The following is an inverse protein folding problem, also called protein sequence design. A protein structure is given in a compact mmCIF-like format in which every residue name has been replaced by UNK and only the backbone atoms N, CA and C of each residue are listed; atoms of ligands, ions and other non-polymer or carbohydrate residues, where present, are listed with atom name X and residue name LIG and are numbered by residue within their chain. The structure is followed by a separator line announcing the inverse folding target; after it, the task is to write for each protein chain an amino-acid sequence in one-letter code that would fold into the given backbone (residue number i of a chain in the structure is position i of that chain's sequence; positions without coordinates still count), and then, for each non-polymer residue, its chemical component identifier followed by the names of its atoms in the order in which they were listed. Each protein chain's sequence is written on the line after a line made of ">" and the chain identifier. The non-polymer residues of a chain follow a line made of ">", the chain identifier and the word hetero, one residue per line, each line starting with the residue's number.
data_IF_099490829744
#
_entry.id   IF_099490829744
#
_cell.length_a   1.000
_cell.length_b   1.000
_cell.length_c   1.000
_cell.angle_alpha   90.00
_cell.angle_beta   90.00
_cell.angle_gamma   90.00
#
_symmetry.space_group_name_H-M   'P 1'
#
loop_
_entity.id
_entity.type
_entity.pdbx_description
1 polymer ?
#
# COMPACT_ATOMS: atom_id res chain seq x y z
N UNK A 1 14.01 36.32 -6.55
CA UNK A 1 13.45 35.64 -7.67
C UNK A 1 12.14 35.32 -6.95
N UNK A 2 10.97 35.74 -6.91
CA UNK A 2 9.72 35.16 -6.24
C UNK A 2 9.46 33.92 -6.32
N UNK A 3 9.68 32.84 -5.66
CA UNK A 3 8.86 31.75 -5.83
C UNK A 3 7.80 31.90 -5.95
N UNK A 4 7.12 31.48 -6.94
CA UNK A 4 5.51 31.55 -7.73
C UNK A 4 4.93 30.00 -6.54
N UNK A 5 4.53 30.26 -5.72
CA UNK A 5 3.26 29.50 -4.73
C UNK A 5 2.57 28.87 -5.61
N UNK A 6 3.21 27.73 -6.15
CA UNK A 6 2.26 26.52 -7.19
C UNK A 6 1.11 26.00 -6.40
N UNK A 7 0.13 26.26 -6.61
CA UNK A 7 -1.19 25.39 -5.69
C UNK A 7 -0.97 24.28 -5.78
N UNK A 8 -1.23 23.46 -5.23
CA UNK A 8 -1.34 21.71 -4.65
C UNK A 8 -1.94 21.19 -6.13
N UNK A 9 -3.27 21.99 -6.14
CA UNK A 9 -3.98 21.36 -7.39
C UNK A 9 -3.25 21.27 -8.97
N UNK A 10 -2.42 22.37 -9.14
CA UNK A 10 -1.60 22.36 -10.53
C UNK A 10 -0.54 21.52 -9.93
N UNK A 11 0.06 21.03 -9.16
CA UNK A 11 1.20 20.15 -8.95
C UNK A 11 0.79 18.23 -9.17
N UNK A 12 -0.33 18.68 -8.46
CA UNK A 12 -0.63 17.00 -8.93
C UNK A 12 -1.95 17.07 -10.44
N UNK A 13 -1.96 17.99 -10.79
CA UNK A 13 -2.49 17.96 -12.45
C UNK A 13 -1.38 17.67 -13.05
N UNK A 14 -0.48 18.35 -12.98
CA UNK A 14 0.85 18.37 -14.05
C UNK A 14 2.21 17.28 -12.94
N UNK A 15 1.46 16.38 -12.21
CA UNK A 15 2.65 15.42 -11.26
C UNK A 15 3.90 14.95 -12.21
N UNK A 16 3.32 14.67 -13.13
CA UNK A 16 4.91 14.34 -13.94
C UNK A 16 5.92 14.91 -14.16
N UNK A 17 5.61 16.49 -14.03
CA UNK A 17 6.65 17.68 -13.75
C UNK A 17 7.01 17.67 -12.79
N UNK A 18 6.38 18.10 -11.76
CA UNK A 18 6.33 18.00 -9.71
C UNK A 18 7.79 17.04 -9.62
N UNK A 19 7.28 15.97 -10.23
CA UNK A 19 8.45 14.61 -9.69
C UNK A 19 9.36 14.88 -10.16
N UNK A 20 10.06 15.90 -11.20
CA UNK A 20 11.66 16.38 -11.70
C UNK A 20 11.64 17.21 -10.64
N UNK A 21 11.34 18.09 -9.74
CA UNK A 21 11.46 18.95 -8.51
C UNK A 21 12.82 18.49 -7.90
N UNK A 22 13.50 19.01 -7.02
CA UNK A 22 14.44 18.64 -6.08
C UNK A 22 13.77 17.56 -4.94
N UNK A 23 12.80 18.19 -4.30
CA UNK A 23 12.27 17.67 -3.09
C UNK A 23 11.36 16.57 -3.30
N UNK A 24 10.86 15.98 -4.60
CA UNK A 24 10.49 15.11 -4.89
C UNK A 24 10.85 13.74 -4.96
N UNK A 25 12.06 14.55 -6.24
CA UNK A 25 13.14 13.29 -6.27
C UNK A 25 13.95 12.73 -4.77
N UNK A 26 14.04 13.75 -4.13
CA UNK A 26 14.44 13.12 -2.77
C UNK A 26 13.44 12.32 -2.04
N UNK A 27 12.63 12.83 -1.49
CA UNK A 27 11.49 12.12 -1.14
C UNK A 27 11.34 10.77 -1.28
N UNK A 28 10.97 10.33 -3.08
CA UNK A 28 11.07 9.66 -3.65
C UNK A 28 12.32 8.27 -3.37
N UNK A 29 13.30 8.59 -3.57
CA UNK A 29 14.66 7.96 -3.10
C UNK A 29 14.83 7.79 -1.75
N UNK A 30 14.54 8.34 -1.03
CA UNK A 30 14.61 7.89 0.38
C UNK A 30 13.25 7.05 0.92
N UNK A 31 12.56 6.94 0.10
CA UNK A 31 11.63 6.21 0.31
C UNK A 31 11.95 4.66 0.25
N UNK A 32 12.32 4.43 -1.10
CA UNK A 32 13.13 3.35 -1.81
C UNK A 32 14.57 2.82 -0.83
N UNK A 33 15.03 3.71 -0.37
CA UNK A 33 16.23 3.64 0.52
C UNK A 33 15.95 2.69 1.79
N UNK A 34 14.77 3.51 2.40
CA UNK A 34 14.34 3.09 3.91
C UNK A 34 13.63 1.73 3.52
N UNK A 35 12.90 1.25 2.59
CA UNK A 35 12.07 0.18 2.37
C UNK A 35 13.45 -0.90 2.19
N UNK A 36 13.88 -0.63 1.22
CA UNK A 36 15.71 -1.56 0.93
C UNK A 36 15.86 -1.89 2.66
N UNK A 37 16.45 -0.83 3.42
CA UNK A 37 17.15 -0.99 4.22
C UNK A 37 15.94 -2.11 5.52
N UNK A 38 14.67 -2.00 5.58
CA UNK A 38 13.61 -2.59 6.61
C UNK A 38 13.77 -4.08 5.72
N UNK A 39 13.71 -4.34 4.22
CA UNK A 39 14.07 -5.58 3.47
C UNK A 39 15.67 -6.45 4.15
N UNK A 40 16.90 -6.03 3.96
CA UNK A 40 17.85 -5.89 4.71
C UNK A 40 17.88 -6.47 6.30
N UNK A 41 17.28 -5.71 7.03
CA UNK A 41 17.07 -6.01 8.36
C UNK A 41 15.94 -7.46 8.51
N UNK A 42 15.25 -7.13 8.35
CA UNK A 42 14.09 -8.28 8.44
C UNK A 42 14.64 -9.65 7.71
N UNK A 43 15.03 -10.00 6.62
CA UNK A 43 15.32 -10.82 5.83
C UNK A 43 16.39 -11.47 6.42
N UNK A 44 17.18 -10.24 6.17
CA UNK A 44 18.86 -10.74 6.17
C UNK A 44 19.57 -11.29 7.78
N UNK A 45 19.26 -10.26 8.35
CA UNK A 45 19.28 -10.37 9.71
C UNK A 45 18.68 -11.10 10.91
N UNK A 46 17.18 -11.21 10.21
CA UNK A 46 16.16 -11.48 11.21
C UNK A 46 15.75 -13.14 10.94
N UNK A 47 16.13 -13.18 9.79
CA UNK A 47 15.57 -14.22 8.77
C UNK A 47 13.77 -14.67 8.67
N UNK A 48 13.09 -13.34 8.44
CA UNK A 48 12.04 -13.35 8.05
C UNK A 48 11.72 -13.74 6.30
N UNK A 49 10.92 -14.12 5.89
CA UNK A 49 10.61 -14.02 4.31
C UNK A 49 9.42 -13.13 4.02
N UNK A 50 9.86 -12.67 2.79
CA UNK A 50 9.11 -11.37 2.63
C UNK A 50 8.02 -11.82 1.66
N UNK A 51 6.73 -12.10 1.74
CA UNK A 51 5.71 -13.24 0.72
C UNK A 51 4.71 -12.35 0.44
N UNK A 52 4.61 -12.07 -0.91
CA UNK A 52 2.85 -11.34 -1.40
C UNK A 52 1.61 -12.13 -0.83
N UNK A 53 0.76 -12.05 -0.73
CA UNK A 53 -0.85 -12.33 -0.31
C UNK A 53 -1.29 -11.47 -0.98
N UNK A 54 -2.52 -12.48 -1.92
CA UNK A 54 -3.57 -11.83 -2.67
C UNK A 54 -4.50 -10.48 -2.07
N UNK A 55 -4.36 -10.29 -2.93
CA UNK A 55 -5.05 -8.24 -3.15
C UNK A 55 -6.75 -8.50 -3.47
N UNK A 56 -7.05 -9.51 -4.87
CA UNK A 56 -8.54 -9.72 -4.92
C UNK A 56 -9.24 -10.97 -3.93
N UNK A 57 -9.69 -10.64 -3.10
CA UNK A 57 -9.94 -11.43 -1.68
C UNK A 57 -11.25 -11.46 -1.51
N UNK A 58 -12.18 -12.63 -0.36
CA UNK A 58 -13.77 -12.54 -0.33
C UNK A 58 -13.40 -11.62 1.22
N UNK A 59 -15.01 -10.70 0.87
CA UNK A 59 -15.09 -9.78 1.48
C UNK A 59 -15.35 -10.34 3.26
N UNK A 60 -14.64 -8.91 3.88
CA UNK A 60 -14.45 -9.78 5.47
C UNK A 60 -15.49 -9.10 6.49
N UNK A 61 -17.00 -10.49 6.68
CA UNK A 61 -17.63 -9.41 7.88
C UNK A 61 -17.23 -8.24 8.96
N UNK A 62 -17.92 -7.86 9.27
CA UNK A 62 -17.63 -6.72 10.10
C UNK A 62 -16.27 -5.58 10.00
N UNK A 63 -16.16 -5.45 9.13
CA UNK A 63 -15.20 -4.77 8.90
C UNK A 63 -15.73 -3.33 8.26
N UNK A 64 -14.48 -2.17 7.85
CA UNK A 64 -14.46 -1.27 7.50
C UNK A 64 -14.61 -1.10 5.81
N UNK A 65 -15.76 -0.35 5.27
CA UNK A 65 -16.18 -0.44 3.81
C UNK A 65 -14.77 -1.16 2.46
N UNK A 66 -15.15 -2.04 1.96
CA UNK A 66 -14.37 -2.38 1.11
C UNK A 66 -14.13 -1.81 -0.14
N UNK A 67 -13.17 -1.61 -1.12
CA UNK A 67 -13.64 -1.58 -2.04
C UNK A 67 -14.14 -3.07 -2.64
N UNK A 68 -14.65 -2.78 -3.91
CA UNK A 68 -14.88 -4.21 -4.86
C UNK A 68 -14.64 -4.47 -5.82
N UNK A 69 -14.30 -5.54 -6.50
CA UNK A 69 -14.29 -5.46 -7.85
C UNK A 69 -14.86 -6.67 -8.70
N UNK A 70 -15.78 -6.16 -9.63
CA UNK A 70 -16.74 -7.29 -9.65
C UNK A 70 -16.21 -8.26 -10.99
N UNK A 71 -16.25 -9.06 -11.33
CA UNK A 71 -16.09 -10.66 -11.48
C UNK A 71 -16.91 -10.55 -13.05
N UNK A 72 -16.44 -11.45 -13.95
CA UNK A 72 -17.27 -12.07 -15.09
C UNK A 72 -18.17 -12.70 -14.70
N UNK A 73 -18.04 -13.49 -14.07
CA UNK A 73 -19.27 -14.30 -13.28
C UNK A 73 -20.43 -13.34 -12.76
N UNK A 74 -21.94 -13.60 -13.73
CA UNK A 74 -22.33 -12.73 -12.47
C UNK A 74 -23.11 -12.62 -11.10
N UNK A 75 -23.11 -11.50 -10.32
CA UNK A 75 -23.53 -11.51 -8.78
C UNK A 75 -22.18 -11.77 -8.34
N UNK A 76 -21.14 -12.12 -8.99
CA UNK A 76 -20.00 -12.29 -8.05
C UNK A 76 -18.74 -11.35 -8.11
N UNK A 77 -18.24 -10.53 -6.64
CA UNK A 77 -17.40 -10.01 -6.82
C UNK A 77 -16.28 -10.66 -5.62
N UNK A 78 -15.03 -9.39 -6.07
CA UNK A 78 -14.10 -9.72 -5.12
C UNK A 78 -13.82 -8.12 -3.87
N UNK A 79 -13.26 -8.47 -2.96
CA UNK A 79 -13.10 -7.08 -2.33
C UNK A 79 -11.67 -7.15 -1.71
N UNK A 80 -10.91 -5.80 -2.01
CA UNK A 80 -9.36 -5.08 -1.84
C UNK A 80 -9.47 -5.24 -0.14
N UNK A 81 -8.09 -5.95 -0.01
CA UNK A 81 -7.99 -6.23 1.18
C UNK A 81 -7.42 -4.92 2.50
N UNK A 82 -7.80 -4.46 3.33
CA UNK A 82 -7.85 -3.67 4.41
C UNK A 82 -6.23 -3.71 4.86
N UNK A 83 -5.76 -4.95 4.99
CA UNK A 83 -4.76 -5.52 5.26
C UNK A 83 -4.31 -7.01 5.66
N UNK A 84 -3.39 -7.57 5.08
CA UNK A 84 -3.17 -8.39 4.97
C UNK A 84 -2.88 -10.05 6.08
N UNK A 85 -3.85 -9.31 7.10
CA UNK A 85 -4.10 -9.51 8.19
C UNK A 85 -4.42 -10.90 8.35
N UNK A 86 -5.47 -11.70 7.34
CA UNK A 86 -5.90 -13.49 7.52
C UNK A 86 -5.13 -13.98 6.84
N UNK A 87 -4.43 -13.53 5.59
CA UNK A 87 -3.39 -14.24 4.62
C UNK A 87 -1.98 -14.36 6.00
N UNK A 88 -1.61 -13.30 6.57
CA UNK A 88 -0.62 -13.73 7.58
C UNK A 88 -1.08 -14.32 8.82
N UNK A 89 -2.25 -14.43 9.24
CA UNK A 89 -2.75 -15.59 10.49
C UNK A 89 -2.36 -16.93 10.10
N UNK A 90 -2.87 -17.45 8.22
CA UNK A 90 -2.98 -18.49 7.64
C UNK A 90 -1.50 -19.30 7.35
N UNK A 91 -0.23 -18.24 7.47
CA UNK A 91 1.10 -18.01 6.77
C UNK A 91 1.97 -18.92 8.08
N UNK A 92 1.21 -17.90 9.44
CA UNK A 92 1.87 -18.57 10.88
C UNK A 92 1.58 -20.07 10.64
N UNK A 93 0.28 -20.20 10.37
CA UNK A 93 -0.79 -21.88 11.01
C UNK A 93 -0.05 -22.35 9.96
N UNK A 94 0.23 -22.37 9.03
CA UNK A 94 1.60 -23.35 7.60
C UNK A 94 2.53 -23.14 8.36
N UNK A 95 3.42 -22.76 9.17
CA UNK A 95 4.52 -23.32 9.77
C UNK A 95 5.43 -22.03 9.37
N UNK A 96 4.98 -20.89 8.62
CA UNK A 96 5.96 -19.67 8.54
C UNK A 96 6.28 -19.02 9.64
N UNK A 97 6.74 -19.07 10.32
CA UNK A 97 7.55 -18.69 12.12
C UNK A 97 7.64 -16.97 11.45
N UNK A 98 8.33 -16.64 10.63
CA UNK A 98 8.98 -14.90 10.61
C UNK A 98 8.29 -14.66 8.86
N UNK A 99 7.42 -13.89 9.51
CA UNK A 99 6.59 -13.38 7.90
C UNK A 99 6.63 -11.74 7.78
N UNK A 100 6.95 -11.18 6.91
CA UNK A 100 6.46 -9.61 6.72
C UNK A 100 6.24 -9.82 5.42
N UNK A 101 5.43 -8.40 4.65
CA UNK A 101 5.33 -7.84 3.49
C UNK A 101 5.08 -6.64 3.78
N UNK A 102 5.57 -5.64 3.07
CA UNK A 102 5.51 -4.24 2.49
C UNK A 102 4.34 -4.41 1.24
N UNK A 103 2.44 -4.53 2.22
CA UNK A 103 1.64 -4.74 1.57
C UNK A 103 1.19 -3.37 1.22
N UNK A 104 0.10 -3.32 -0.31
CA UNK A 104 -0.90 -2.35 -0.61
C UNK A 104 -1.86 -2.65 0.29
N UNK A 105 -2.56 -1.80 0.70
CA UNK A 105 -3.64 -2.35 1.75
C UNK A 105 -5.07 -0.97 0.93
N UNK A 106 -6.12 -1.09 0.92
CA UNK A 106 -7.05 -0.59 0.35
C UNK A 106 -8.43 -0.37 1.43
N UNK A 107 -8.76 1.49 1.57
CA UNK A 107 -10.03 1.67 2.64
C UNK A 107 -10.71 2.72 1.63
N UNK A 108 -12.15 1.89 1.97
CA UNK A 108 -13.10 3.07 1.33
C UNK A 108 -13.68 3.69 2.57
N UNK A 109 -12.86 4.23 3.19
CA UNK A 109 -13.55 5.43 4.13
C UNK A 109 -13.80 6.57 3.03
N UNK A 110 -14.10 7.97 3.92
CA UNK A 110 -14.73 8.77 3.34
C UNK A 110 -13.44 9.65 2.89
N UNK A 111 -13.30 10.39 2.14
CA UNK A 111 -12.18 11.50 1.52
C UNK A 111 -11.86 12.45 3.14
N UNK A 112 -10.94 11.75 3.93
CA UNK A 112 -10.04 13.14 4.56
C UNK A 112 -8.71 13.44 3.70
N UNK A 113 -8.31 14.74 3.96
CA UNK A 113 -6.83 15.20 2.69
C UNK A 113 -6.26 14.33 3.08
N UNK A 114 -5.86 13.65 4.11
CA UNK A 114 -4.56 12.78 4.58
C UNK A 114 -4.61 11.24 4.65
N UNK A 115 -6.19 10.90 3.57
CA UNK A 115 -6.38 9.49 3.56
C UNK A 115 -6.50 9.18 2.17
N UNK A 116 -5.30 8.58 2.11
CA UNK A 116 -5.23 8.02 0.97
C UNK A 116 -6.27 6.56 0.40
N UNK A 117 -7.24 6.70 -0.03
CA UNK A 117 -8.33 5.30 -0.75
C UNK A 117 -6.79 3.76 -0.70
N UNK A 118 -5.60 4.04 -0.70
CA UNK A 118 -4.39 2.78 -1.03
C UNK A 118 -3.81 3.60 -0.60
N UNK A 119 -2.60 2.92 -0.10
CA UNK A 119 -1.91 2.99 0.77
C UNK A 119 -0.80 1.61 1.18
N UNK A 120 0.44 2.09 1.54
CA UNK A 120 1.72 0.53 2.12
C UNK A 120 1.25 0.93 3.54
N UNK A 121 1.20 -0.94 4.20
CA UNK A 121 2.16 -1.11 5.35
C UNK A 121 3.30 -2.02 5.58
#
# INVERSE_FOLDING_TARGET
>A
MAQSRKTEALRMQYRYLDIRSGQLQSNLRLRSKIVMKMREYLCNLHGFVDVETPTLFKRTPGGAKEFVVPTREPGKFYSLPQSPQQFKQLLIIGGLDRYFQIARCYRDEGSKPDRQPEFTQ
#
